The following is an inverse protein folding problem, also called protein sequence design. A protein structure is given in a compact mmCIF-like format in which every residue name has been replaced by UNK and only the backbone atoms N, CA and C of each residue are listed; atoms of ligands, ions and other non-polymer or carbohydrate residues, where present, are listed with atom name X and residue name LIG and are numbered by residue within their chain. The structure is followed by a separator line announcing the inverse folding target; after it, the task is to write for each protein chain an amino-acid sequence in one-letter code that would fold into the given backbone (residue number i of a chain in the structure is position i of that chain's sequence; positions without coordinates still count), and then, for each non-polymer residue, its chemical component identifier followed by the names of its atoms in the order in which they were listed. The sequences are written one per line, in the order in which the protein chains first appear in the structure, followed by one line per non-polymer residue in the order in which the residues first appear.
data_IF_270526610790
#
_entry.id   IF_270526610790
#
_cell.length_a   1.000
_cell.length_b   1.000
_cell.length_c   1.000
_cell.angle_alpha   90.00
_cell.angle_beta   90.00
_cell.angle_gamma   90.00
#
_symmetry.space_group_name_H-M   'P 1'
#
loop_
_entity.id
_entity.type
_entity.pdbx_description
1 polymer ?
#
# COMPACT_ATOMS: atom_id res chain seq x y z
N UNK A 1 -7.27 35.78 20.43
CA UNK A 1 -6.92 36.57 18.96
C UNK A 1 -7.13 35.06 17.80
N UNK A 2 -7.99 35.42 17.24
CA UNK A 2 -8.64 34.68 16.49
C UNK A 2 -8.03 34.94 14.78
N UNK A 3 -6.73 34.08 14.05
CA UNK A 3 -6.52 34.28 12.92
C UNK A 3 -7.52 33.46 12.19
N UNK A 4 -8.38 34.53 10.99
CA UNK A 4 -9.18 34.02 10.07
C UNK A 4 -7.98 34.35 8.55
N UNK A 5 -7.64 33.30 8.66
CA UNK A 5 -6.76 32.40 7.70
C UNK A 5 -8.03 32.54 6.01
N UNK A 6 -8.38 33.49 5.61
CA UNK A 6 -8.61 33.72 3.93
C UNK A 6 -8.34 33.09 2.84
N UNK A 7 -8.35 32.09 2.39
CA UNK A 7 -8.22 31.03 0.96
C UNK A 7 -8.99 32.12 0.16
N UNK A 8 -7.78 32.73 -0.99
CA UNK A 8 -7.78 33.09 -2.08
C UNK A 8 -8.24 32.37 -3.06
N UNK A 9 -9.45 32.66 -3.58
CA UNK A 9 -10.05 31.64 -4.86
C UNK A 9 -9.27 32.31 -5.87
N UNK A 10 -7.71 31.38 -6.46
CA UNK A 10 -7.37 31.93 -7.24
C UNK A 10 -8.23 31.52 -8.47
N UNK A 11 -9.24 32.18 -9.25
CA UNK A 11 -9.49 32.19 -10.38
C UNK A 11 -9.00 32.70 -11.64
N UNK A 12 -8.42 31.47 -12.52
CA UNK A 12 -7.58 31.20 -13.46
C UNK A 12 -8.24 31.95 -14.76
N UNK A 13 -7.69 33.03 -15.43
CA UNK A 13 -8.56 33.60 -16.45
C UNK A 13 -8.19 33.19 -17.33
N UNK A 14 -9.53 32.45 -18.87
CA UNK A 14 -8.88 31.70 -19.52
C UNK A 14 -8.64 32.64 -20.01
N UNK A 15 -7.92 32.26 -21.57
CA UNK A 15 -7.30 33.25 -22.70
C UNK A 15 -8.14 33.46 -23.59
N UNK A 16 -8.41 34.62 -23.79
CA UNK A 16 -9.60 35.09 -24.60
C UNK A 16 -8.75 34.71 -26.11
N UNK A 17 -9.45 34.23 -26.79
CA UNK A 17 -8.81 33.81 -28.59
C UNK A 17 -9.01 35.16 -29.08
N UNK A 18 -8.04 35.68 -28.80
CA UNK A 18 -7.64 37.49 -30.20
C UNK A 18 -7.81 36.68 -31.45
N UNK A 19 -9.30 36.70 -31.81
CA UNK A 19 -9.10 36.95 -33.26
C UNK A 19 -7.92 38.08 -33.96
N UNK A 20 -6.89 37.72 -34.62
CA UNK A 20 -6.28 38.49 -35.45
C UNK A 20 -6.81 38.76 -36.88
N UNK A 21 -7.54 39.78 -36.93
CA UNK A 21 -7.76 40.54 -38.35
C UNK A 21 -6.05 40.81 -39.10
N UNK A 22 -6.16 39.66 -40.16
CA UNK A 22 -5.08 39.99 -41.08
C UNK A 22 -5.19 40.85 -42.39
N UNK A 23 -4.36 42.11 -41.55
CA UNK A 23 -4.46 43.36 -42.52
C UNK A 23 -3.24 42.94 -43.78
N UNK A 24 -3.84 42.21 -44.80
CA UNK A 24 -3.10 42.24 -45.92
C UNK A 24 -2.14 43.79 -46.50
N UNK A 25 -1.07 44.13 -45.66
CA UNK A 25 -0.40 44.89 -46.28
C UNK A 25 0.82 44.64 -48.11
N UNK A 26 0.29 44.48 -48.77
CA UNK A 26 1.28 44.29 -50.10
C UNK A 26 1.87 45.38 -49.87
N UNK A 27 3.28 44.64 -49.33
CA UNK A 27 4.38 45.71 -49.44
C UNK A 27 5.19 44.99 -50.73
N UNK A 28 5.28 45.93 -51.87
CA UNK A 28 6.27 45.84 -53.11
C UNK A 28 7.49 45.67 -52.22
N UNK A 29 7.90 44.24 -52.47
CA UNK A 29 9.01 44.03 -52.00
C UNK A 29 10.43 44.51 -53.46
N UNK A 30 11.51 44.91 -53.29
CA UNK A 30 12.26 45.35 -54.40
C UNK A 30 12.40 44.11 -54.87
N UNK A 31 13.01 43.49 -55.80
CA UNK A 31 13.57 42.17 -56.29
C UNK A 31 15.25 42.12 -55.71
N UNK A 32 15.24 41.40 -54.73
CA UNK A 32 16.51 40.70 -54.36
C UNK A 32 17.15 39.61 -55.05
N UNK A 33 18.32 40.37 -55.75
CA UNK A 33 19.76 39.45 -56.47
C UNK A 33 19.32 38.16 -55.82
N UNK A 34 19.12 36.75 -56.58
CA UNK A 34 19.24 35.49 -56.13
C UNK A 34 20.79 34.94 -56.03
N UNK A 35 21.37 35.37 -55.10
CA UNK A 35 22.76 34.86 -55.20
C UNK A 35 22.63 33.26 -55.09
N UNK A 36 22.75 32.25 -56.05
CA UNK A 36 23.02 31.57 -56.21
C UNK A 36 24.04 30.52 -55.06
N UNK A 37 23.23 30.36 -53.98
CA UNK A 37 24.51 29.54 -53.10
C UNK A 37 25.09 28.89 -53.96
N UNK A 38 26.73 28.08 -53.60
CA UNK A 38 27.22 27.17 -54.51
C UNK A 38 26.76 26.08 -53.80
N UNK A 39 26.92 25.12 -54.93
CA UNK A 39 26.56 23.79 -54.42
C UNK A 39 26.99 22.84 -53.17
N UNK A 40 28.51 22.89 -52.43
CA UNK A 40 28.96 22.63 -51.58
C UNK A 40 28.27 23.03 -50.30
N UNK A 41 27.69 24.11 -50.36
CA UNK A 41 26.87 24.79 -49.12
C UNK A 41 25.40 23.80 -48.70
N UNK A 42 24.88 23.56 -49.66
CA UNK A 42 23.50 22.35 -49.62
C UNK A 42 24.11 21.06 -48.94
N UNK A 43 25.53 20.77 -49.01
CA UNK A 43 25.79 19.28 -48.71
C UNK A 43 26.40 19.60 -46.98
N UNK A 44 26.95 20.35 -46.86
CA UNK A 44 27.53 20.83 -45.38
C UNK A 44 26.02 21.17 -44.65
N UNK A 45 25.06 21.82 -45.04
CA UNK A 45 23.94 22.11 -44.28
C UNK A 45 22.85 20.53 -43.87
N UNK A 46 23.02 20.21 -45.11
CA UNK A 46 22.82 18.16 -45.12
C UNK A 46 23.42 17.58 -43.93
N UNK A 47 24.35 17.90 -43.86
CA UNK A 47 25.24 17.18 -42.97
C UNK A 47 25.03 17.40 -41.32
N UNK A 48 25.12 18.69 -41.05
CA UNK A 48 24.92 19.62 -40.01
C UNK A 48 23.86 19.45 -39.43
N UNK A 49 22.76 18.81 -40.28
CA UNK A 49 20.99 18.51 -40.06
C UNK A 49 21.30 17.24 -39.25
N UNK A 50 21.40 16.40 -40.02
CA UNK A 50 21.47 14.79 -39.79
C UNK A 50 22.62 14.89 -38.20
N UNK A 51 24.00 15.48 -38.41
CA UNK A 51 24.43 15.59 -36.69
C UNK A 51 23.86 16.05 -35.45
N UNK A 52 23.06 17.14 -35.70
CA UNK A 52 22.12 17.48 -34.60
C UNK A 52 21.27 16.70 -34.40
N UNK A 53 20.03 16.12 -35.50
CA UNK A 53 19.28 15.29 -35.45
C UNK A 53 19.85 14.10 -34.48
N UNK A 54 21.07 13.44 -34.77
CA UNK A 54 21.82 12.65 -34.52
C UNK A 54 21.68 12.46 -32.81
N UNK A 55 22.35 13.96 -32.25
CA UNK A 55 22.79 14.58 -30.94
C UNK A 55 21.44 14.20 -30.04
N UNK A 56 20.55 14.41 -30.80
CA UNK A 56 19.04 15.08 -30.11
C UNK A 56 18.59 13.56 -29.89
N UNK A 57 18.97 12.86 -30.59
CA UNK A 57 18.44 11.23 -30.82
C UNK A 57 19.29 10.77 -29.10
N UNK A 58 20.58 10.76 -29.24
CA UNK A 58 21.55 10.55 -28.16
C UNK A 58 20.91 11.19 -26.50
N UNK A 59 20.55 12.65 -26.76
CA UNK A 59 20.29 13.02 -25.73
C UNK A 59 18.62 12.56 -24.78
N UNK A 60 17.83 12.56 -25.85
CA UNK A 60 16.66 11.37 -25.86
C UNK A 60 16.96 10.04 -25.01
N UNK A 61 17.90 9.18 -25.71
CA UNK A 61 17.98 8.00 -25.25
C UNK A 61 18.51 8.15 -23.81
N UNK A 62 19.65 8.97 -23.61
CA UNK A 62 20.23 9.40 -22.08
C UNK A 62 19.24 9.69 -21.23
N UNK A 63 18.20 10.27 -21.35
CA UNK A 63 17.35 11.15 -20.61
C UNK A 63 16.35 9.89 -20.44
N UNK A 64 15.60 9.05 -21.24
CA UNK A 64 15.12 8.15 -21.28
C UNK A 64 15.94 7.00 -19.92
N UNK A 65 16.85 6.74 -20.44
CA UNK A 65 18.04 5.81 -19.35
C UNK A 65 17.73 6.21 -17.99
N UNK A 66 18.25 8.11 -17.91
CA UNK A 66 18.84 8.52 -16.67
C UNK A 66 16.96 8.46 -15.72
N UNK A 67 15.66 8.38 -16.39
CA UNK A 67 14.46 8.51 -15.49
C UNK A 67 14.52 7.27 -15.56
N UNK A 68 14.48 6.00 -16.27
CA UNK A 68 14.71 4.79 -16.07
C UNK A 68 15.38 3.99 -14.75
N UNK A 69 16.61 4.33 -14.38
CA UNK A 69 17.52 4.44 -13.35
C UNK A 69 16.83 4.87 -12.13
N UNK A 70 16.02 6.13 -12.31
CA UNK A 70 15.81 7.04 -11.81
C UNK A 70 14.18 6.52 -10.71
N UNK A 71 13.63 5.56 -11.62
CA UNK A 71 12.10 4.99 -11.41
C UNK A 71 12.87 3.56 -10.94
N UNK A 72 13.58 2.73 -11.28
CA UNK A 72 14.05 1.76 -10.65
C UNK A 72 14.60 1.79 -9.40
N UNK A 73 15.61 2.76 -8.47
CA UNK A 73 15.90 3.03 -7.62
C UNK A 73 14.62 3.53 -6.32
N UNK A 74 14.08 4.24 -7.31
CA UNK A 74 13.18 4.86 -6.62
C UNK A 74 11.96 3.23 -5.85
N UNK A 75 12.01 2.10 -6.67
CA UNK A 75 11.33 0.66 -6.56
C UNK A 75 12.09 0.20 -5.60
N UNK A 76 13.33 -0.09 -6.00
CA UNK A 76 14.21 -0.69 -5.14
C UNK A 76 14.03 0.14 -3.22
N UNK A 77 14.16 1.17 -3.23
CA UNK A 77 13.64 1.87 -2.29
C UNK A 77 12.16 1.95 -1.39
N UNK A 78 11.76 1.84 -2.57
CA UNK A 78 10.11 1.50 -1.79
C UNK A 78 10.05 -0.24 -1.28
N UNK A 79 10.80 -1.32 -2.04
CA UNK A 79 10.58 -2.55 -1.83
C UNK A 79 11.01 -2.42 -0.17
N UNK A 80 12.20 -2.13 -0.32
CA UNK A 80 12.88 -2.12 0.96
C UNK A 80 12.39 -1.45 2.27
N UNK A 81 11.61 -0.33 1.98
CA UNK A 81 10.65 0.21 3.07
C UNK A 81 9.77 -0.82 3.34
N UNK A 82 9.24 -1.44 2.30
CA UNK A 82 8.23 -2.59 2.55
C UNK A 82 8.85 -3.69 3.32
N UNK A 83 10.25 -4.24 3.36
CA UNK A 83 10.76 -5.53 3.83
C UNK A 83 11.15 -4.80 4.90
N UNK A 84 11.34 -4.04 5.27
CA UNK A 84 11.98 -3.22 6.74
C UNK A 84 10.50 -3.08 7.62
N UNK A 85 9.40 -2.66 6.54
CA UNK A 85 8.20 -2.04 7.93
C UNK A 85 7.26 -4.02 7.73
N UNK A 86 7.75 -5.03 7.17
CA UNK A 86 7.06 -6.37 7.15
C UNK A 86 8.03 -7.01 8.47
N UNK A 87 9.61 -6.54 8.46
CA UNK A 87 10.60 -6.69 9.34
C UNK A 87 9.81 -6.46 10.93
N UNK A 88 9.66 -5.18 11.02
CA UNK A 88 9.05 -4.23 12.17
C UNK A 88 7.46 -5.24 12.74
N UNK A 89 6.69 -5.42 11.72
CA UNK A 89 5.32 -6.17 11.92
C UNK A 89 5.63 -7.33 12.43
N UNK A 90 6.54 -8.31 11.66
CA UNK A 90 6.61 -9.48 11.97
C UNK A 90 7.13 -10.05 13.34
N UNK A 91 8.32 -8.96 13.95
CA UNK A 91 8.82 -9.12 15.04
C UNK A 91 8.16 -8.63 16.48
N UNK A 92 6.91 -7.44 15.95
CA UNK A 92 6.40 -6.84 17.38
C UNK A 92 4.84 -7.24 17.11
N UNK A 93 4.64 -7.48 16.26
CA UNK A 93 2.68 -7.42 16.30
C UNK A 93 2.46 -9.17 15.61
N UNK A 94 3.20 -9.76 14.84
CA UNK A 94 2.74 -11.43 15.03
C UNK A 94 2.94 -11.91 16.02
N UNK A 95 1.99 -12.33 16.81
CA UNK A 95 2.02 -13.49 17.58
C UNK A 95 1.91 -14.83 17.09
N UNK A 96 2.51 -15.96 17.43
CA UNK A 96 2.15 -17.14 16.38
C UNK A 96 1.31 -17.72 16.85
N UNK A 97 0.55 -18.54 16.04
CA UNK A 97 -0.93 -18.74 16.31
C UNK A 97 -0.61 -20.24 16.99
N UNK A 98 -1.82 -20.13 18.15
CA UNK A 98 -1.01 -21.24 19.24
C UNK A 98 -1.75 -23.01 18.44
N UNK A 99 -1.06 -23.81 18.62
CA UNK A 99 -1.47 -25.38 18.17
C UNK A 99 -2.85 -25.85 18.22
N UNK A 100 -3.53 -26.06 17.35
CA UNK A 100 -4.58 -27.24 17.78
C UNK A 100 -4.71 -28.23 18.94
N UNK A 101 -5.77 -28.22 19.37
CA UNK A 101 -5.18 -29.92 20.74
C UNK A 101 -4.69 -30.56 19.42
N UNK A 102 -4.83 -31.27 18.26
CA UNK A 102 -4.59 -32.38 17.74
C UNK A 102 -2.68 -32.51 17.14
N UNK A 103 -3.09 -31.05 16.68
CA UNK A 103 -1.54 -30.83 16.36
C UNK A 103 -0.47 -30.42 17.37
N UNK A 104 -0.89 -30.28 18.62
CA UNK A 104 -0.34 -30.47 19.92
C UNK A 104 0.03 -31.82 20.78
N UNK A 105 -1.12 -32.09 19.97
CA UNK A 105 -0.63 -33.62 20.17
C UNK A 105 0.32 -34.64 19.69
N UNK A 106 0.02 -34.52 18.16
CA UNK A 106 1.21 -34.97 16.85
C UNK A 106 2.10 -34.39 17.20
N UNK A 107 2.52 -33.63 18.04
CA UNK A 107 3.89 -32.29 18.40
C UNK A 107 4.60 -33.45 18.78
N UNK A 108 3.76 -33.29 20.07
CA UNK A 108 4.10 -34.68 21.23
C UNK A 108 4.82 -35.79 21.21
N UNK A 109 4.01 -36.30 20.36
CA UNK A 109 4.30 -37.50 19.80
C UNK A 109 5.84 -37.84 18.79
N UNK A 110 5.78 -36.85 17.71
CA UNK A 110 6.92 -36.78 17.13
C UNK A 110 8.20 -36.30 18.06
N UNK A 111 8.51 -35.82 19.06
CA UNK A 111 9.29 -34.98 19.70
C UNK A 111 9.61 -36.42 20.37
N UNK A 112 8.66 -37.26 21.23
CA UNK A 112 8.73 -38.61 21.85
C UNK A 112 9.02 -39.72 20.59
N UNK A 113 9.71 -39.39 19.72
CA UNK A 113 9.85 -41.06 19.36
C UNK A 113 10.74 -41.41 19.11
N UNK A 114 11.17 -42.53 19.19
CA UNK A 114 12.04 -43.21 18.70
C UNK A 114 12.91 -42.80 17.70
N UNK A 115 14.66 -42.92 17.95
CA UNK A 115 16.07 -41.94 16.98
C UNK A 115 15.99 -43.29 15.67
N UNK A 116 15.13 -44.38 14.92
CA UNK A 116 14.97 -44.87 13.99
C UNK A 116 13.45 -44.77 13.53
N UNK A 117 12.53 -44.15 14.05
CA UNK A 117 11.42 -43.95 13.09
C UNK A 117 11.41 -42.48 12.63
N UNK A 118 11.04 -42.14 11.13
CA UNK A 118 10.81 -40.99 10.53
C UNK A 118 9.60 -40.61 11.08
N UNK A 119 9.98 -39.04 11.39
CA UNK A 119 9.37 -37.97 12.09
C UNK A 119 7.10 -37.98 11.17
N UNK A 120 7.70 -38.57 10.07
CA UNK A 120 6.14 -38.41 8.84
C UNK A 120 5.61 -39.62 8.84
N UNK A 121 6.16 -40.69 9.29
CA UNK A 121 5.18 -42.12 10.25
C UNK A 121 4.47 -41.85 11.34
N UNK A 122 5.61 -41.65 12.69
CA UNK A 122 4.89 -40.95 13.07
C UNK A 122 4.10 -40.31 13.47
N UNK A 123 3.90 -39.22 12.39
CA UNK A 123 2.63 -38.02 12.74
C UNK A 123 1.65 -38.41 12.30
N UNK A 124 1.36 -39.78 10.75
CA UNK A 124 0.51 -40.39 9.95
C UNK A 124 0.08 -41.04 11.61
N UNK A 125 0.58 -41.88 12.20
CA UNK A 125 0.30 -42.77 13.29
C UNK A 125 -0.43 -42.15 14.58
N UNK A 126 0.15 -40.91 15.13
CA UNK A 126 -0.38 -40.17 15.97
C UNK A 126 -1.53 -39.42 15.39
N UNK A 127 -1.88 -38.92 13.91
CA UNK A 127 -3.42 -38.63 13.51
C UNK A 127 -4.05 -39.69 13.39
N UNK A 128 -4.00 -40.89 13.25
CA UNK A 128 -5.00 -42.00 13.53
C UNK A 128 -5.31 -42.24 14.93
N UNK A 129 -4.44 -42.50 15.82
CA UNK A 129 -4.18 -42.38 17.01
C UNK A 129 -5.77 -40.84 17.80
N UNK A 130 -5.44 -39.69 17.12
CA UNK A 130 -6.13 -39.06 17.57
C UNK A 130 -7.36 -39.34 17.44
N UNK A 131 -7.92 -39.44 16.08
CA UNK A 131 -9.18 -39.89 15.85
C UNK A 131 -9.83 -41.07 16.77
N UNK A 132 -9.25 -41.75 16.91
CA UNK A 132 -9.66 -43.14 17.43
C UNK A 132 -9.49 -42.78 19.52
N UNK A 133 -9.32 -41.74 20.04
CA UNK A 133 -8.83 -41.68 21.44
C UNK A 133 -10.28 -41.24 21.47
N UNK A 134 -10.60 -41.09 22.73
CA UNK A 134 -12.12 -41.08 23.19
C UNK A 134 -11.97 -39.47 23.90
N UNK A 135 -13.19 -38.90 23.95
CA UNK A 135 -13.03 -37.77 24.47
C UNK A 135 -11.97 -37.31 25.40
N UNK A 136 -12.45 -38.12 27.06
CA UNK A 136 -11.95 -37.84 28.45
C UNK A 136 -10.33 -37.85 27.70
N UNK A 137 -9.60 -38.85 26.91
CA UNK A 137 -7.99 -38.45 26.53
C UNK A 137 -7.75 -37.58 25.76
N UNK A 138 -8.59 -36.72 25.04
CA UNK A 138 -8.83 -35.59 24.29
C UNK A 138 -8.50 -34.58 25.34
N UNK A 139 -8.95 -34.48 26.17
CA UNK A 139 -9.36 -33.32 27.24
C UNK A 139 -8.29 -32.67 28.19
N UNK A 140 -6.85 -33.32 28.10
CA UNK A 140 -5.94 -32.72 28.39
C UNK A 140 -5.23 -31.62 27.50
N UNK A 141 -5.28 -32.66 26.37
CA UNK A 141 -5.03 -31.50 24.99
C UNK A 141 -5.59 -30.40 24.74
N UNK A 142 -7.07 -30.47 24.64
CA UNK A 142 -8.18 -29.90 23.98
C UNK A 142 -7.76 -28.15 25.21
N UNK A 143 -7.71 -28.55 26.89
CA UNK A 143 -7.63 -27.86 27.92
C UNK A 143 -6.17 -26.93 27.45
N UNK A 144 -4.93 -27.42 27.41
CA UNK A 144 -3.88 -27.19 26.94
C UNK A 144 -3.94 -26.40 25.76
N UNK A 145 -4.62 -26.30 24.94
CA UNK A 145 -4.68 -25.95 23.47
C UNK A 145 -5.78 -24.48 23.61
N UNK A 146 -6.55 -24.58 24.37
CA UNK A 146 -7.62 -23.48 24.92
C UNK A 146 -6.98 -22.63 25.83
N UNK A 147 -5.86 -22.82 26.75
CA UNK A 147 -5.05 -21.99 27.20
C UNK A 147 -4.14 -21.22 26.42
N UNK A 148 -3.59 -21.88 26.02
CA UNK A 148 -2.55 -21.07 24.67
C UNK A 148 -3.50 -20.20 23.59
N UNK A 149 -4.59 -20.70 23.74
CA UNK A 149 -5.58 -19.45 22.41
C UNK A 149 -5.84 -18.32 23.52
N UNK A 150 -6.52 -18.77 24.24
CA UNK A 150 -6.56 -17.42 25.62
C UNK A 150 -5.64 -16.73 25.57
N UNK A 151 -4.20 -17.37 25.92
CA UNK A 151 -3.17 -16.30 25.70
C UNK A 151 -2.59 -15.10 25.02
N UNK A 152 -2.76 -16.45 23.79
CA UNK A 152 -2.52 -15.47 22.53
C UNK A 152 -3.72 -14.47 22.18
N UNK A 153 -5.17 -14.82 22.61
CA UNK A 153 -6.14 -13.41 22.37
C UNK A 153 -5.78 -12.30 23.12
N UNK A 154 -5.54 -12.61 24.63
CA UNK A 154 -4.82 -11.90 25.26
C UNK A 154 -3.86 -10.72 24.48
N UNK A 155 -2.66 -11.19 24.40
CA UNK A 155 -1.66 -11.03 23.77
C UNK A 155 -2.47 -9.85 22.26
N UNK A 156 -3.11 -10.54 21.49
CA UNK A 156 -3.72 -10.00 20.33
C UNK A 156 -4.41 -8.68 20.77
N UNK A 157 -5.11 -8.88 21.63
CA UNK A 157 -5.48 -7.84 22.38
C UNK A 157 -5.39 -6.13 22.86
N UNK A 158 -4.05 -6.50 23.47
CA UNK A 158 -3.69 -5.71 23.48
C UNK A 158 -2.19 -4.64 22.40
N UNK A 159 -2.42 -5.41 21.66
CA UNK A 159 -2.09 -4.44 20.15
C UNK A 159 -2.98 -2.94 19.73
N UNK A 160 -2.03 -1.91 20.04
CA UNK A 160 -3.25 -0.98 19.79
C UNK A 160 -4.02 -0.57 18.49
N UNK A 161 -5.18 -0.28 18.50
CA UNK A 161 -6.08 -0.32 17.03
C UNK A 161 -5.92 1.32 16.41
N UNK A 162 -5.71 1.27 15.11
CA UNK A 162 -5.47 2.64 14.29
C UNK A 162 -7.16 2.74 14.75
N UNK A 163 -7.59 3.92 15.11
CA UNK A 163 -8.64 4.77 14.30
C UNK A 163 -9.03 4.40 12.85
N UNK A 164 -10.75 4.32 12.90
CA UNK A 164 -11.20 3.16 12.09
C UNK A 164 -10.97 4.31 10.86
N UNK A 165 -10.70 4.14 9.56
CA UNK A 165 -10.54 4.91 8.44
C UNK A 165 -11.80 5.73 8.14
N UNK A 166 -11.68 6.26 7.13
CA UNK A 166 -12.97 7.02 6.85
C UNK A 166 -14.14 6.76 6.41
N UNK A 167 -13.51 5.28 5.28
CA UNK A 167 -14.28 4.72 4.92
C UNK A 167 -14.92 3.10 5.80
N UNK A 168 -14.52 3.02 6.70
CA UNK A 168 -14.49 2.21 7.50
C UNK A 168 -15.47 2.59 8.47
N UNK A 169 -15.17 3.72 8.99
CA UNK A 169 -16.36 4.90 9.80
C UNK A 169 -17.68 4.80 9.38
N UNK A 170 -17.48 5.32 7.40
CA UNK A 170 -19.06 5.31 6.78
C UNK A 170 -19.49 3.72 6.34
N UNK A 171 -18.99 2.75 5.94
CA UNK A 171 -19.58 1.61 6.01
C UNK A 171 -20.01 0.85 7.22
N UNK A 172 -19.03 1.30 8.67
CA UNK A 172 -20.00 1.22 10.10
C UNK A 172 -21.32 1.80 10.18
N UNK A 173 -21.60 2.90 9.70
CA UNK A 173 -22.30 4.14 9.62
C UNK A 173 -23.31 3.33 9.02
N UNK A 174 -23.07 3.46 7.60
CA UNK A 174 -24.11 2.88 6.57
C UNK A 174 -24.48 1.51 6.57
N UNK A 175 -24.30 0.60 7.07
CA UNK A 175 -24.19 -0.58 7.21
C UNK A 175 -25.60 -1.13 7.96
N UNK A 176 -26.00 -0.18 8.72
CA UNK A 176 -27.36 -0.01 9.49
C UNK A 176 -28.56 -0.13 9.03
N UNK A 177 -28.11 0.12 7.69
CA UNK A 177 -29.36 0.64 6.82
C UNK A 177 -30.03 -0.63 5.79
N UNK A 178 -28.97 -1.62 6.13
CA UNK A 178 -29.12 -3.19 5.49
C UNK A 178 -29.63 -4.01 6.41
N UNK A 179 -30.36 -3.71 7.47
CA UNK A 179 -31.18 -4.75 8.12
C UNK A 179 -31.44 -5.67 7.87
N UNK A 180 -30.78 -7.16 8.45
CA UNK A 180 -31.03 -8.23 8.18
C UNK A 180 -30.12 -8.89 7.10
N UNK A 181 -29.43 -9.05 6.03
CA UNK A 181 -28.03 -9.20 5.74
C UNK A 181 -27.09 -9.10 6.15
N UNK A 182 -26.08 -10.09 6.72
CA UNK A 182 -24.24 -9.85 7.02
C UNK A 182 -23.90 -9.47 5.88
N UNK A 183 -22.84 -8.23 5.87
CA UNK A 183 -22.15 -7.70 5.05
C UNK A 183 -21.62 -8.05 4.11
N UNK A 184 -22.88 -8.12 3.41
CA UNK A 184 -22.62 -9.38 2.12
C UNK A 184 -21.48 -8.69 0.92
N UNK A 185 -21.32 -9.38 -0.06
CA UNK A 185 -20.24 -8.60 -1.22
C UNK A 185 -20.99 -7.75 -2.03
N UNK A 186 -22.41 -8.30 -2.09
CA UNK A 186 -23.34 -6.69 -2.66
C UNK A 186 -23.28 -5.38 -2.24
N UNK A 187 -23.55 -5.64 -0.82
CA UNK A 187 -23.70 -4.40 -0.03
C UNK A 187 -22.55 -3.16 0.08
N UNK A 188 -21.35 -4.85 0.36
CA UNK A 188 -19.73 -3.65 -0.04
C UNK A 188 -19.65 -2.77 -0.98
N UNK A 189 -20.53 -4.03 -2.61
CA UNK A 189 -19.96 -3.10 -3.46
C UNK A 189 -20.90 -2.02 -3.54
N UNK A 190 -22.31 -1.89 -3.41
CA UNK A 190 -23.05 -0.71 -3.19
C UNK A 190 -22.68 0.52 -2.12
N UNK A 191 -21.93 0.13 -1.31
CA UNK A 191 -21.37 1.04 0.07
C UNK A 191 -20.26 1.92 -1.33
N UNK A 192 -19.32 0.64 -1.42
CA UNK A 192 -17.78 1.52 -2.16
C UNK A 192 -18.45 2.41 -3.21
N UNK A 193 -19.50 1.89 -4.16
CA UNK A 193 -20.23 2.97 -5.21
C UNK A 193 -20.36 4.48 -4.77
N UNK A 194 -21.40 4.27 -3.73
CA UNK A 194 -21.51 5.35 -2.85
C UNK A 194 -21.04 6.15 -2.11
N UNK A 195 -19.61 5.54 -1.30
CA UNK A 195 -18.37 6.38 -1.28
C UNK A 195 -17.58 7.17 -2.67
N UNK A 196 -17.76 6.57 -3.39
CA UNK A 196 -16.36 7.17 -4.43
C UNK A 196 -17.61 8.39 -5.18
N UNK A 197 -18.74 8.28 -5.23
CA UNK A 197 -20.10 9.22 -5.76
C UNK A 197 -19.86 10.33 -4.45
N UNK A 198 -19.77 10.65 -3.85
CA UNK A 198 -20.05 11.41 -2.38
C UNK A 198 -19.09 12.10 -2.43
N UNK A 199 -19.37 13.57 -2.50
CA UNK A 199 -18.43 14.75 -2.29
C UNK A 199 -17.86 14.73 -1.26
N UNK A 200 -16.10 15.18 -1.22
CA UNK A 200 -15.14 15.29 -0.67
C UNK A 200 -15.27 15.70 0.66
N UNK A 201 -16.45 16.89 0.91
CA UNK A 201 -16.59 17.72 2.07
C UNK A 201 -17.28 16.47 3.01
N UNK A 202 -18.33 15.38 2.52
CA UNK A 202 -19.25 14.73 2.98
C UNK A 202 -18.48 13.95 3.46
N UNK A 203 -16.92 13.27 2.64
CA UNK A 203 -16.38 12.24 3.18
C UNK A 203 -15.55 12.44 4.77
N UNK A 204 -15.28 14.35 4.85
CA UNK A 204 -14.48 14.85 5.64
C UNK A 204 -15.11 14.97 7.45
N UNK A 205 -16.37 14.46 7.04
CA UNK A 205 -17.51 14.10 8.31
C UNK A 205 -17.02 12.43 8.92
N UNK A 206 -16.77 11.77 8.43
CA UNK A 206 -16.03 10.49 8.64
C UNK A 206 -14.36 10.70 9.20
N UNK A 207 -13.87 11.66 8.71
CA UNK A 207 -12.17 11.75 9.07
C UNK A 207 -12.16 11.72 11.01
N UNK A 208 -11.48 10.85 11.38
CA UNK A 208 -11.06 10.49 12.58
C UNK A 208 -10.43 11.82 12.88
N UNK A 209 -10.75 12.51 14.24
CA UNK A 209 -10.27 13.75 15.20
C UNK A 209 -8.86 13.15 15.44
N UNK A 210 -8.02 14.62 15.10
CA UNK A 210 -6.44 14.73 15.09
C UNK A 210 -5.99 13.52 16.36
N UNK A 211 -6.58 14.25 17.67
CA UNK A 211 -6.47 13.37 18.90
C UNK A 211 -6.40 12.06 19.23
N UNK A 212 -7.62 11.25 18.12
CA UNK A 212 -7.80 10.32 18.24
C UNK A 212 -6.67 9.64 17.81
N UNK A 213 -6.32 9.98 16.01
CA UNK A 213 -5.02 9.55 16.22
C UNK A 213 -3.65 9.87 16.95
N UNK A 214 -3.62 10.75 17.53
CA UNK A 214 -2.54 11.17 17.98
C UNK A 214 -2.44 10.16 18.91
N UNK A 215 -3.13 9.70 20.02
CA UNK A 215 -3.50 8.51 21.34
C UNK A 215 -3.14 7.09 20.66
N UNK A 216 -3.56 7.56 19.66
CA UNK A 216 -3.37 5.51 18.93
C UNK A 216 -1.78 5.32 18.52
N UNK A 217 -1.21 6.40 18.25
CA UNK A 217 0.45 6.41 17.78
C UNK A 217 1.00 6.38 18.87
N UNK A 218 0.64 7.06 20.16
CA UNK A 218 0.93 6.95 21.19
C UNK A 218 0.98 5.62 22.21
N UNK A 219 -0.29 5.30 21.90
CA UNK A 219 -0.73 3.31 22.57
C UNK A 219 0.33 2.92 21.70
N UNK A 220 0.81 3.09 20.41
CA UNK A 220 1.59 2.16 19.50
C UNK A 220 2.77 2.46 19.75
N UNK A 221 3.61 3.25 20.40
CA UNK A 221 4.60 3.52 20.88
C UNK A 221 4.89 2.93 22.08
N UNK A 222 4.35 2.74 22.87
CA UNK A 222 3.84 2.42 23.93
C UNK A 222 4.21 0.71 24.06
N UNK A 223 3.24 0.53 23.24
CA UNK A 223 3.31 -1.32 22.83
C UNK A 223 4.45 -1.58 22.23
N UNK A 224 5.24 -1.15 21.33
CA UNK A 224 6.23 -1.28 20.79
C UNK A 224 7.53 -1.60 21.90
N UNK A 225 7.32 -0.26 22.96
CA UNK A 225 8.42 -0.42 23.71
C UNK A 225 8.34 -1.74 24.85
N UNK A 226 7.27 -1.39 25.28
CA UNK A 226 6.86 -2.70 25.93
C UNK A 226 7.01 -3.87 25.52
N UNK A 227 7.03 -4.61 24.32
CA UNK A 227 7.44 -5.48 23.39
C UNK A 227 9.06 -5.90 23.45
N UNK A 228 9.38 -4.80 23.38
CA UNK A 228 11.30 -4.69 23.03
C UNK A 228 11.51 -5.22 24.43
N UNK A 229 11.23 -4.69 25.36
CA UNK A 229 11.91 -5.10 26.73
C UNK A 229 11.19 -6.52 27.26
N UNK A 230 9.84 -6.83 26.82
CA UNK A 230 9.77 -8.09 26.68
C UNK A 230 10.51 -9.65 25.79
N UNK A 231 11.15 -9.07 24.57
CA UNK A 231 12.05 -9.62 23.81
C UNK A 231 13.67 -9.38 24.52
N UNK A 232 14.20 -8.46 24.96
CA UNK A 232 15.85 -8.60 25.94
C UNK A 232 16.27 -7.09 24.89
N UNK A 233 15.65 -6.66 23.82
CA UNK A 233 16.04 -5.27 23.45
C UNK A 233 16.25 -4.09 24.42
#
# INVERSE_FOLDING_TARGET
MLLVIRRAVITSPIPAIRALSFTFLCDAKAPEEVAVKPLKYKHRLRAEKKEKSHQIYLEKQEKKRSQEAVREQARQEAQTAKDAAKAIHDKYYTFPKPSTPASYFIAEKVISRDEGIKANEVQVLASREWKTMGDKARQPYIIHANTMKAEWVRNMARIPRLPATMFAKYVKESSIEFTGSALSSEVMKKLTERWRKMPEMEKELYRAPQHEMDAALEAREIFEAERRKELGE
#
